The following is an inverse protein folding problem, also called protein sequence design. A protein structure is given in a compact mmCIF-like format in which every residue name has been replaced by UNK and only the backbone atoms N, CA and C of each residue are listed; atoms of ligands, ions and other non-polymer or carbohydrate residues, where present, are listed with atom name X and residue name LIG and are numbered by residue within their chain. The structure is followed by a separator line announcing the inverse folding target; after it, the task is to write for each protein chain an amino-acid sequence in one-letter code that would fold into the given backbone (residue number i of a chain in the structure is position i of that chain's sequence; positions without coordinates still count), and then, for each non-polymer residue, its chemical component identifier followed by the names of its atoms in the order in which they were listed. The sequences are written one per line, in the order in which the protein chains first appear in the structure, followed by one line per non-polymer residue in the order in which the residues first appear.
data_IF_787935047379
#
_entry.id   IF_787935047379
#
_cell.length_a   1.000
_cell.length_b   1.000
_cell.length_c   1.000
_cell.angle_alpha   90.00
_cell.angle_beta   90.00
_cell.angle_gamma   90.00
#
_symmetry.space_group_name_H-M   'P 1'
#
loop_
_entity.id
_entity.type
_entity.pdbx_description
1 polymer ?
#
# COMPACT_ATOMS: atom_id res chain seq x y z
N UNK A 1 -14.78 -10.96 -30.47
CA UNK A 1 -13.62 -11.91 -29.53
C UNK A 1 -14.25 -12.12 -28.17
N UNK A 2 -13.98 -13.47 -27.67
CA UNK A 2 -14.51 -13.97 -26.95
C UNK A 2 -14.38 -12.33 -25.04
N UNK A 3 -14.58 -11.79 -25.10
CA UNK A 3 -14.70 -11.61 -23.47
C UNK A 3 -13.99 -11.97 -22.46
N UNK A 4 -12.48 -12.26 -22.35
CA UNK A 4 -11.50 -13.04 -21.90
C UNK A 4 -11.49 -12.13 -20.31
N UNK A 5 -11.49 -10.80 -20.44
CA UNK A 5 -11.25 -9.69 -19.10
C UNK A 5 -12.34 -10.81 -18.13
N UNK A 6 -13.81 -11.09 -18.69
CA UNK A 6 -14.67 -11.62 -17.50
C UNK A 6 -14.41 -12.60 -16.46
N UNK A 7 -13.24 -13.44 -17.72
CA UNK A 7 -12.33 -14.52 -16.73
C UNK A 7 -11.61 -14.69 -15.60
N UNK A 8 -10.72 -13.21 -15.99
CA UNK A 8 -9.72 -12.97 -14.98
C UNK A 8 -10.24 -12.63 -13.89
N UNK A 9 -9.32 -13.32 -12.90
CA UNK A 9 -9.76 -12.73 -11.41
C UNK A 9 -8.26 -11.57 -10.94
N UNK A 10 -8.94 -10.41 -10.48
CA UNK A 10 -7.85 -9.45 -9.83
C UNK A 10 -8.16 -9.12 -8.91
N UNK A 11 -6.57 -9.00 -8.09
CA UNK A 11 -6.29 -8.99 -6.67
C UNK A 11 -6.07 -7.51 -6.58
N UNK A 12 -7.28 -6.99 -5.87
CA UNK A 12 -7.26 -5.76 -5.41
C UNK A 12 -6.51 -5.72 -4.09
N UNK A 13 -6.34 -6.29 -3.28
CA UNK A 13 -5.59 -6.48 -2.15
C UNK A 13 -5.36 -7.74 -1.59
N UNK A 14 -4.32 -7.89 -1.41
CA UNK A 14 -3.31 -8.86 -0.81
C UNK A 14 -1.95 -8.20 0.00
N UNK A 15 -0.99 -9.73 0.19
CA UNK A 15 0.07 -10.00 0.79
C UNK A 15 0.45 -10.73 -0.16
N UNK A 16 1.26 -10.04 -0.47
CA UNK A 16 1.69 -11.21 -2.12
C UNK A 16 3.15 -11.45 -2.20
N UNK A 17 3.35 -13.09 -2.47
CA UNK A 17 4.48 -13.26 -1.71
C UNK A 17 5.53 -12.52 -2.91
N UNK A 18 6.77 -11.62 -2.62
CA UNK A 18 7.64 -11.37 -3.56
C UNK A 18 8.83 -12.31 -4.29
N UNK A 19 9.33 -13.10 -3.02
CA UNK A 19 10.05 -13.69 -3.59
C UNK A 19 9.76 -15.04 -2.97
N UNK A 20 9.61 -16.53 -3.51
CA UNK A 20 9.86 -17.82 -3.38
C UNK A 20 11.13 -18.84 -3.52
N UNK A 21 11.55 -19.45 -2.27
CA UNK A 21 12.41 -19.84 -2.39
C UNK A 21 12.25 -21.18 -1.93
N UNK A 22 12.93 -22.19 -2.80
CA UNK A 22 12.31 -24.17 -2.72
C UNK A 22 12.75 -24.39 -1.72
N UNK A 23 13.72 -24.10 -0.66
CA UNK A 23 14.34 -24.00 0.65
C UNK A 23 13.64 -23.50 1.84
N UNK A 24 13.88 -24.05 2.91
CA UNK A 24 13.48 -23.40 3.99
C UNK A 24 14.99 -22.67 4.32
N UNK A 25 14.91 -21.34 4.95
CA UNK A 25 16.01 -20.47 5.21
C UNK A 25 16.79 -21.13 6.38
N UNK A 26 18.00 -21.48 6.31
CA UNK A 26 18.68 -22.37 7.20
C UNK A 26 18.52 -21.46 8.24
N UNK A 27 18.52 -22.33 10.00
CA UNK A 27 18.71 -21.71 11.06
C UNK A 27 19.58 -20.58 11.00
N UNK A 28 20.65 -20.73 11.05
CA UNK A 28 21.68 -19.22 11.33
C UNK A 28 21.25 -18.36 10.49
N UNK A 29 20.16 -17.23 10.49
CA UNK A 29 19.36 -16.92 9.77
C UNK A 29 18.65 -16.02 10.78
N UNK A 30 18.62 -15.73 11.62
CA UNK A 30 18.33 -14.91 12.56
C UNK A 30 17.19 -13.78 12.86
N UNK A 31 16.77 -13.12 11.48
CA UNK A 31 16.05 -12.30 11.55
C UNK A 31 14.54 -12.96 10.79
N UNK A 32 13.10 -12.42 10.95
CA UNK A 32 12.17 -12.50 10.67
C UNK A 32 11.98 -11.29 9.63
N UNK A 33 12.44 -10.13 9.79
CA UNK A 33 12.18 -8.67 9.60
C UNK A 33 13.13 -7.95 8.74
N UNK A 34 13.15 -7.60 7.19
CA UNK A 34 14.46 -6.54 7.02
C UNK A 34 13.67 -5.88 6.25
N UNK A 35 14.29 -4.75 6.13
CA UNK A 35 13.84 -3.51 5.38
C UNK A 35 14.96 -3.34 4.12
N UNK A 36 14.17 -2.73 3.14
CA UNK A 36 15.08 -2.09 1.99
C UNK A 36 15.39 -0.67 2.10
N UNK A 37 15.81 -0.08 1.06
CA UNK A 37 16.38 1.17 0.56
C UNK A 37 15.47 2.42 1.25
N UNK A 38 13.78 2.14 1.12
CA UNK A 38 12.85 2.77 1.25
C UNK A 38 12.69 2.79 2.72
N UNK A 39 13.18 1.82 3.72
CA UNK A 39 12.34 1.61 5.00
C UNK A 39 11.02 1.17 4.90
N UNK A 40 10.65 0.27 3.62
CA UNK A 40 9.73 -0.81 3.28
C UNK A 40 10.63 -2.30 3.95
N UNK A 41 9.33 -2.38 4.89
CA UNK A 41 9.69 -3.91 6.03
C UNK A 41 8.91 -4.62 5.17
N UNK A 42 9.61 -5.30 5.40
CA UNK A 42 9.37 -7.16 4.48
C UNK A 42 9.56 -8.51 5.98
N UNK A 43 8.83 -9.32 5.51
CA UNK A 43 9.12 -10.71 6.48
C UNK A 43 9.28 -11.61 5.46
N UNK A 44 9.99 -12.75 6.33
CA UNK A 44 10.58 -14.11 5.42
C UNK A 44 9.38 -14.76 6.37
N UNK A 45 8.89 -15.19 5.91
CA UNK A 45 8.24 -17.20 6.08
C UNK A 45 8.55 -18.22 5.38
N UNK A 46 9.18 -19.37 6.18
CA UNK A 46 9.55 -20.20 6.33
C UNK A 46 8.72 -21.37 6.87
N UNK A 47 8.08 -22.23 5.41
CA UNK A 47 6.89 -23.49 5.63
C UNK A 47 7.86 -24.50 5.15
N UNK A 48 6.66 -25.87 5.16
CA UNK A 48 7.93 -27.34 4.89
C UNK A 48 8.07 -27.50 3.23
N UNK A 49 7.35 -26.74 3.08
CA UNK A 49 7.05 -26.31 1.43
C UNK A 49 8.57 -25.44 0.46
N UNK A 50 9.04 -24.48 1.97
CA UNK A 50 9.78 -23.19 1.47
C UNK A 50 9.80 -22.13 2.10
N UNK A 51 10.51 -21.16 1.67
CA UNK A 51 10.53 -20.05 2.45
C UNK A 51 9.48 -18.76 1.50
N UNK A 52 9.22 -17.69 1.48
CA UNK A 52 8.98 -16.36 0.78
C UNK A 52 8.95 -15.27 1.39
N UNK A 53 9.44 -14.22 1.06
CA UNK A 53 9.03 -12.99 1.38
C UNK A 53 7.83 -12.23 1.36
N UNK A 54 7.40 -11.48 1.78
CA UNK A 54 6.70 -10.90 2.03
C UNK A 54 6.43 -9.32 2.56
N UNK A 55 5.37 -8.31 1.88
CA UNK A 55 5.50 -7.13 2.40
C UNK A 55 5.09 -7.07 3.95
N UNK A 56 5.30 -5.99 4.95
CA UNK A 56 4.30 -5.58 5.91
C UNK A 56 2.75 -5.02 5.88
N UNK A 57 3.00 -4.18 4.83
CA UNK A 57 1.86 -3.61 4.30
C UNK A 57 1.45 -4.19 2.82
N UNK A 58 -0.02 -4.24 3.32
CA UNK A 58 -0.54 -5.13 1.92
C UNK A 58 -0.49 -3.97 0.64
N UNK A 59 -0.55 -4.63 -0.32
CA UNK A 59 -0.61 -4.24 -1.94
C UNK A 59 -2.35 -3.88 -1.90
N UNK A 60 -3.25 -3.02 -2.20
CA UNK A 60 -4.54 -2.35 -2.38
C UNK A 60 -4.68 -0.96 -3.38
N UNK A 61 -5.90 -1.48 -4.62
CA UNK A 61 -5.95 -0.90 -5.47
C UNK A 61 -7.55 -1.02 -5.35
N UNK A 62 -8.09 -1.15 -4.42
CA UNK A 62 -9.49 -1.03 -3.71
C UNK A 62 -10.22 0.10 -4.31
N UNK A 63 -9.81 1.21 -4.07
CA UNK A 63 -9.78 2.34 -4.41
C UNK A 63 -10.64 2.61 -5.68
N UNK A 64 -9.74 1.63 -7.12
CA UNK A 64 -10.52 1.48 -8.32
C UNK A 64 -11.30 0.63 -8.97
N UNK A 65 -11.95 -0.30 -8.15
CA UNK A 65 -12.87 -1.27 -8.26
C UNK A 65 -13.77 -0.92 -9.31
N UNK A 66 -13.95 0.20 -8.87
CA UNK A 66 -15.43 0.78 -10.29
C UNK A 66 -14.59 1.01 -11.48
N UNK A 67 -13.39 1.17 -11.53
CA UNK A 67 -12.77 1.41 -12.92
C UNK A 67 -12.52 0.12 -13.27
N UNK A 68 -11.69 -0.68 -12.62
CA UNK A 68 -11.36 -2.77 -13.27
C UNK A 68 -12.58 -2.81 -13.60
N UNK A 69 -13.63 -2.90 -13.09
CA UNK A 69 -15.05 -3.56 -13.32
C UNK A 69 -15.95 -2.60 -14.58
N UNK A 70 -15.88 -1.57 -14.72
CA UNK A 70 -16.26 -1.14 -15.76
C UNK A 70 -15.57 -1.32 -17.26
N UNK A 71 -13.99 -1.76 -17.20
CA UNK A 71 -13.26 -2.14 -18.19
C UNK A 71 -13.60 -3.60 -18.18
N UNK A 72 -14.57 -4.11 -17.72
CA UNK A 72 -14.87 -5.88 -18.45
C UNK A 72 -14.41 -6.46 -17.24
N UNK A 73 -14.02 -6.80 -16.05
CA UNK A 73 -12.91 -7.46 -14.95
C UNK A 73 -14.42 -8.24 -13.81
N UNK A 74 -14.86 -9.24 -14.17
CA UNK A 74 -15.76 -9.28 -13.51
C UNK A 74 -15.80 -10.05 -11.86
N UNK A 75 -14.20 -10.49 -11.69
CA UNK A 75 -13.80 -11.07 -10.27
C UNK A 75 -13.07 -10.33 -9.94
N UNK A 76 -13.01 -9.92 -8.59
CA UNK A 76 -12.41 -9.49 -7.78
C UNK A 76 -11.58 -10.50 -6.93
N UNK A 77 -10.49 -9.84 -6.32
CA UNK A 77 -9.98 -10.52 -5.19
C UNK A 77 -9.37 -9.80 -3.93
N UNK A 78 -9.89 -10.44 -2.95
CA UNK A 78 -9.41 -9.50 -1.72
C UNK A 78 -8.51 -10.85 -0.80
N UNK A 79 -7.35 -10.84 -1.23
CA UNK A 79 -6.94 -12.11 -0.35
C UNK A 79 -6.18 -11.90 1.05
N UNK A 80 -7.15 -12.56 1.75
CA UNK A 80 -6.23 -12.68 3.10
C UNK A 80 -5.66 -14.43 3.55
N UNK A 81 -5.30 -15.09 2.47
CA UNK A 81 -5.01 -16.34 2.82
C UNK A 81 -3.43 -16.26 3.40
N UNK A 82 -2.56 -15.44 3.81
CA UNK A 82 -1.10 -15.34 4.31
C UNK A 82 -1.50 -14.27 5.26
N UNK A 83 -2.51 -13.63 5.84
CA UNK A 83 -2.79 -12.90 6.84
C UNK A 83 -3.73 -12.60 7.70
N UNK A 84 -3.55 -12.58 9.01
CA UNK A 84 -4.98 -12.34 10.10
C UNK A 84 -5.60 -10.84 9.54
N UNK A 85 -6.75 -10.72 9.14
CA UNK A 85 -7.38 -9.25 9.29
C UNK A 85 -8.43 -9.28 10.22
N UNK A 86 -8.49 -8.06 11.09
CA UNK A 86 -9.32 -8.03 11.76
C UNK A 86 -10.51 -7.41 11.60
N UNK A 87 -11.71 -7.30 12.24
CA UNK A 87 -13.40 -6.85 11.62
C UNK A 87 -13.04 -5.23 11.36
N UNK A 88 -12.33 -4.25 12.13
CA UNK A 88 -11.91 -2.84 11.49
C UNK A 88 -11.07 -2.97 10.22
N UNK A 89 -10.54 -3.66 10.11
CA UNK A 89 -9.80 -4.01 8.74
C UNK A 89 -10.34 -4.21 7.27
N UNK A 90 -11.71 -5.32 7.99
CA UNK A 90 -12.31 -5.59 6.92
C UNK A 90 -13.05 -4.83 6.38
N UNK A 91 -13.97 -3.76 7.67
CA UNK A 91 -14.44 -2.68 7.35
C UNK A 91 -13.82 -1.60 6.74
N UNK A 92 -12.78 -1.47 6.88
CA UNK A 92 -11.79 -0.36 5.96
C UNK A 92 -11.58 -0.58 4.23
N UNK A 93 -11.15 -1.55 4.13
CA UNK A 93 -11.25 -2.24 2.98
C UNK A 93 -12.55 -2.10 2.28
N UNK A 94 -13.85 -2.53 2.29
CA UNK A 94 -14.72 -2.80 1.99
C UNK A 94 -15.08 -0.96 1.83
N UNK A 95 -14.98 0.00 2.75
CA UNK A 95 -15.40 1.50 3.02
C UNK A 95 -14.40 1.66 2.04
N UNK A 96 -13.18 1.50 1.95
CA UNK A 96 -12.32 2.03 0.40
C UNK A 96 -13.36 1.39 -0.91
N UNK A 97 -13.23 0.55 -0.41
CA UNK A 97 -14.21 -0.27 -2.26
C UNK A 97 -15.58 1.11 -2.69
N UNK A 98 -16.08 1.06 -1.40
CA UNK A 98 -17.70 1.45 -1.61
C UNK A 98 -17.66 3.20 -1.81
N UNK A 99 -16.54 3.43 -0.87
CA UNK A 99 -16.15 5.16 -1.71
C UNK A 99 -15.15 5.64 -2.84
N UNK A 100 -14.72 4.41 -3.59
CA UNK A 100 -13.58 4.82 -3.78
C UNK A 100 -12.57 5.92 -3.29
N UNK A 101 -12.21 5.49 -1.89
CA UNK A 101 -11.14 6.09 -1.57
C UNK A 101 -9.75 5.30 -0.96
N UNK A 102 -8.65 5.65 -1.43
CA UNK A 102 -7.32 4.67 -1.05
C UNK A 102 -7.56 4.61 0.79
N UNK A 103 -6.91 3.22 0.47
CA UNK A 103 -6.72 2.65 2.25
C UNK A 103 -5.18 3.34 2.52
N UNK A 104 -5.19 3.57 3.84
CA UNK A 104 -3.91 4.02 4.23
C UNK A 104 -3.13 3.01 4.87
N UNK A 105 -1.48 2.93 4.70
CA UNK A 105 -1.03 2.39 5.19
C UNK A 105 -0.79 0.39 4.18
N UNK A 106 -0.68 1.43 2.51
CA UNK A 106 -0.46 0.48 1.68
C UNK A 106 0.19 0.65 0.63
N UNK A 107 1.17 -0.58 0.04
CA UNK A 107 1.70 -0.48 -1.18
C UNK A 107 0.62 -0.21 -2.64
N UNK A 108 1.05 0.64 -3.35
CA UNK A 108 0.55 0.28 -4.79
C UNK A 108 2.19 0.91 -5.94
N UNK A 109 1.93 -0.25 -6.62
CA UNK A 109 3.16 -0.12 -7.81
C UNK A 109 2.28 0.83 -8.65
N UNK A 110 3.44 2.15 -8.86
CA UNK A 110 2.80 3.12 -9.97
C UNK A 110 3.83 2.79 -11.40
N UNK A 111 2.80 2.18 -12.24
CA UNK A 111 3.10 2.06 -13.50
C UNK A 111 3.63 2.99 -14.07
N UNK A 112 3.52 4.19 -13.81
CA UNK A 112 3.91 5.61 -14.47
C UNK A 112 5.22 5.91 -13.82
N UNK A 113 5.80 5.63 -13.11
CA UNK A 113 7.14 5.96 -12.14
C UNK A 113 8.19 4.72 -12.66
N UNK A 114 7.42 3.60 -13.10
CA UNK A 114 8.37 2.49 -13.66
C UNK A 114 8.80 1.78 -12.38
N UNK A 115 10.14 1.31 -12.89
CA UNK A 115 10.73 0.48 -12.26
C UNK A 115 12.02 1.65 -11.21
N UNK A 116 12.38 1.16 -9.90
CA UNK A 116 13.16 2.34 -9.16
C UNK A 116 14.26 3.01 -9.84
N UNK A 117 14.34 3.82 -9.35
CA UNK A 117 15.40 5.32 -10.76
C UNK A 117 16.35 5.68 -9.20
N UNK A 118 17.17 5.93 -9.24
CA UNK A 118 17.99 6.26 -8.22
C UNK A 118 17.79 7.88 -7.80
N UNK A 119 17.72 8.87 -9.38
CA UNK A 119 17.43 9.97 -9.64
C UNK A 119 16.23 10.45 -9.09
N UNK A 120 15.15 9.83 -9.99
CA UNK A 120 13.71 10.07 -9.28
C UNK A 120 13.52 10.09 -7.81
N UNK A 121 14.58 9.00 -6.92
CA UNK A 121 14.06 9.12 -5.84
C UNK A 121 14.83 10.03 -4.74
N UNK A 122 15.90 10.76 -5.02
CA UNK A 122 16.53 12.37 -5.15
C UNK A 122 15.89 13.20 -4.61
N UNK A 123 15.02 13.05 -6.06
CA UNK A 123 14.00 14.33 -6.30
C UNK A 123 13.22 14.19 -5.58
N UNK A 124 12.31 12.97 -5.02
CA UNK A 124 10.68 12.71 -4.39
C UNK A 124 11.58 12.96 -2.91
N UNK A 125 12.47 12.33 -2.42
CA UNK A 125 13.19 12.92 -1.13
C UNK A 125 13.42 14.56 -0.68
N UNK A 126 13.56 15.10 -1.77
CA UNK A 126 13.89 16.59 -1.34
C UNK A 126 12.54 17.21 -1.85
N UNK A 127 11.58 16.78 -2.18
CA UNK A 127 10.32 17.18 -2.84
C UNK A 127 9.37 17.06 -1.36
N UNK A 128 9.56 16.28 -0.78
CA UNK A 128 9.41 15.75 0.44
C UNK A 128 9.18 16.46 1.82
N UNK A 129 10.91 16.50 1.82
CA UNK A 129 11.78 17.42 2.89
C UNK A 129 10.98 18.75 2.70
N UNK A 130 11.11 19.60 1.22
CA UNK A 130 10.27 20.89 1.17
C UNK A 130 8.94 20.86 1.39
N UNK A 131 8.07 20.48 1.11
CA UNK A 131 6.89 19.49 1.24
C UNK A 131 6.45 20.02 3.07
N UNK A 132 6.94 19.16 3.53
CA UNK A 132 7.34 18.89 4.59
C UNK A 132 8.02 20.26 5.50
N UNK A 133 8.56 20.65 5.15
CA UNK A 133 9.28 22.38 5.58
C UNK A 133 7.84 23.45 5.20
N UNK A 134 7.31 23.12 4.33
CA UNK A 134 6.22 24.52 3.97
C UNK A 134 4.81 23.94 4.68
N UNK A 135 4.73 22.43 5.21
CA UNK A 135 3.77 22.49 5.97
C UNK A 135 4.13 22.84 7.40
N UNK A 136 5.36 22.74 7.90
CA UNK A 136 5.82 23.06 9.44
C UNK A 136 5.67 24.61 9.32
N UNK A 137 6.15 25.35 8.22
CA UNK A 137 5.94 26.86 8.33
C UNK A 137 4.50 27.18 8.37
N UNK A 138 3.38 26.78 7.72
CA UNK A 138 2.42 26.90 7.86
C UNK A 138 1.40 26.45 9.36
N UNK A 139 1.98 25.36 9.83
CA UNK A 139 1.75 25.86 11.57
C UNK A 139 2.08 26.77 12.17
N UNK A 140 3.45 26.80 11.71
CA UNK A 140 3.88 28.42 13.01
C UNK A 140 3.19 29.51 12.45
N UNK A 141 2.51 29.68 11.26
CA UNK A 141 1.97 30.78 10.41
C UNK A 141 0.53 31.21 11.08
N UNK A 142 -0.21 30.03 11.37
CA UNK A 142 -1.47 30.07 11.82
C UNK A 142 -2.05 30.10 12.63
N UNK A 143 -1.65 31.34 13.50
CA UNK A 143 -2.15 32.17 15.07
C UNK A 143 -3.30 32.63 14.39
N UNK A 144 -3.82 32.55 15.58
CA UNK A 144 -5.88 32.83 15.87
C UNK A 144 -5.98 34.25 15.33
N UNK A 145 -7.45 34.15 14.49
CA UNK A 145 -7.59 35.70 14.46
C UNK A 145 -8.28 36.12 15.72
N UNK A 146 -8.41 37.31 15.63
CA UNK A 146 -8.61 38.16 16.88
C UNK A 146 -9.95 38.49 16.93
N UNK A 147 -10.36 37.95 18.25
CA UNK A 147 -12.05 37.80 18.31
C UNK A 147 -12.96 39.18 18.37
N UNK A 148 -12.81 39.94 17.55
CA UNK A 148 -14.20 41.31 17.08
C UNK A 148 -15.10 40.93 18.77
N UNK A 149 -14.97 42.35 19.20
CA UNK A 149 -15.61 42.58 19.99
C UNK A 149 -17.08 43.16 19.75
N UNK A 150 -18.30 42.56 19.77
CA UNK A 150 -19.32 43.04 19.78
C UNK A 150 -20.03 43.66 20.92
N UNK A 151 -20.42 45.35 21.38
CA UNK A 151 -21.18 45.54 22.24
C UNK A 151 -21.33 46.48 22.35
N UNK A 152 -23.14 46.60 21.12
CA UNK A 152 -23.29 47.59 21.50
C UNK A 152 -24.27 47.90 22.85
#
# INVERSE_FOLDING_TARGET
EQNVRARVLVPVFAYPALFRMRFKLPSDYDFTYFEDKEGSVFKVNSTVDGSFVMPEEPFAITDKTDFITSSGFKRLLIDFSKTKVSRSQIKAITTSMIKGQPLPGVSRFNWKDGFYSPQQMEEYRLSNERAAERKAAAARNGGKPPRGGKRR
#
